data_IF_907049669604
#
_entry.id   IF_907049669604
#
_cell.length_a   1.000
_cell.length_b   1.000
_cell.length_c   1.000
_cell.angle_alpha   90.00
_cell.angle_beta   90.00
_cell.angle_gamma   90.00
#
_symmetry.space_group_name_H-M   'P 1'
#
loop_
_entity.id
_entity.type
_entity.pdbx_description
1 polymer ?
#
# COMPACT_ATOMS: atom_id res chain seq x y z
N UNK A 1 -4.97 26.29 17.27
CA UNK A 1 -4.61 25.89 16.20
C UNK A 1 -5.93 25.13 15.13
N UNK A 2 -5.08 26.08 13.81
CA UNK A 2 -6.28 25.43 12.87
C UNK A 2 -5.93 23.70 12.39
N UNK A 3 -7.12 23.10 11.95
CA UNK A 3 -7.05 21.86 11.62
C UNK A 3 -7.60 21.81 10.08
N UNK A 4 -7.57 21.86 8.94
CA UNK A 4 -8.53 22.01 8.08
C UNK A 4 -8.64 20.44 7.82
N UNK A 5 -9.19 20.45 6.80
CA UNK A 5 -10.12 18.98 6.40
C UNK A 5 -9.96 18.23 4.82
N UNK A 6 -9.57 17.34 4.54
CA UNK A 6 -9.99 16.81 2.98
C UNK A 6 -10.55 15.49 2.82
N UNK A 7 -11.23 15.25 2.12
CA UNK A 7 -11.46 14.10 1.86
C UNK A 7 -10.77 12.98 1.27
N UNK A 8 -10.86 11.98 1.11
CA UNK A 8 -9.94 11.26 0.36
C UNK A 8 -10.94 10.45 -0.44
N UNK A 9 -9.95 9.24 -1.37
CA UNK A 9 -10.71 8.24 -2.42
C UNK A 9 -11.27 7.52 -1.46
N UNK A 10 -11.26 7.09 -0.05
CA UNK A 10 -11.64 6.15 0.81
C UNK A 10 -12.58 6.72 2.20
N UNK A 11 -13.89 6.29 1.75
CA UNK A 11 -14.84 6.69 2.72
C UNK A 11 -15.26 6.84 4.04
N UNK A 12 -13.91 5.78 4.38
CA UNK A 12 -13.64 5.31 5.77
C UNK A 12 -12.07 6.00 6.21
N UNK A 13 -11.88 6.91 5.61
CA UNK A 13 -10.80 8.05 5.95
C UNK A 13 -10.42 9.51 5.33
N UNK A 14 -10.50 10.13 6.64
CA UNK A 14 -10.63 11.58 6.56
C UNK A 14 -9.21 12.15 6.50
N UNK A 15 -8.56 13.21 5.73
CA UNK A 15 -7.00 13.52 6.07
C UNK A 15 -7.31 15.14 6.65
N UNK A 16 -6.66 14.95 7.46
CA UNK A 16 -6.81 16.53 8.30
C UNK A 16 -4.98 16.70 8.28
N UNK A 17 -5.26 18.68 7.84
CA UNK A 17 -3.78 19.26 7.65
C UNK A 17 -3.99 20.61 8.47
N UNK A 18 -3.19 19.93 9.68
CA UNK A 18 -2.63 21.25 10.56
C UNK A 18 -1.93 22.47 9.61
N UNK A 19 -2.52 23.67 10.18
CA UNK A 19 -1.85 24.83 9.94
C UNK A 19 -0.20 24.76 11.11
N UNK A 20 0.64 24.35 10.64
CA UNK A 20 2.20 24.35 11.26
C UNK A 20 2.51 25.47 10.93
N UNK A 21 3.88 25.98 12.06
CA UNK A 21 4.89 26.72 11.42
C UNK A 21 5.32 27.01 10.59
N UNK A 22 5.71 28.35 9.66
CA UNK A 22 6.70 27.96 8.80
C UNK A 22 7.72 27.02 8.89
N UNK A 23 8.33 26.24 8.49
CA UNK A 23 9.21 24.99 8.04
C UNK A 23 8.41 23.76 9.12
N UNK A 24 8.11 23.88 10.13
CA UNK A 24 7.74 22.97 10.79
C UNK A 24 6.74 21.48 10.27
N UNK A 25 6.85 20.29 11.05
CA UNK A 25 6.56 19.04 10.04
C UNK A 25 6.06 18.51 11.12
N UNK A 26 5.09 17.66 11.26
CA UNK A 26 4.96 16.80 11.85
C UNK A 26 5.83 15.44 12.05
N UNK A 27 6.63 14.97 10.50
CA UNK A 27 7.56 14.44 10.18
C UNK A 27 9.13 14.65 9.56
N UNK A 28 10.05 14.38 10.07
CA UNK A 28 11.43 14.62 9.18
C UNK A 28 11.41 13.90 7.67
N UNK A 29 10.51 14.04 7.30
CA UNK A 29 10.09 13.47 5.57
C UNK A 29 9.81 11.71 6.05
N UNK A 30 9.77 11.32 6.61
CA UNK A 30 8.90 9.71 6.89
C UNK A 30 7.29 9.58 6.92
N UNK A 31 7.18 8.59 6.42
CA UNK A 31 5.38 8.86 6.52
C UNK A 31 5.38 7.21 7.78
N UNK A 32 4.57 7.50 8.60
CA UNK A 32 3.81 6.01 9.23
C UNK A 32 3.11 5.97 9.38
N UNK A 33 2.27 4.05 9.02
CA UNK A 33 1.55 4.00 9.52
C UNK A 33 1.25 3.00 10.49
N UNK A 34 0.27 3.27 11.36
CA UNK A 34 -0.17 2.81 13.01
C UNK A 34 -1.18 2.34 12.86
N UNK A 35 -1.52 1.16 13.68
CA UNK A 35 -3.01 0.57 13.49
C UNK A 35 -3.55 0.36 15.00
N UNK A 36 -4.48 0.24 15.27
CA UNK A 36 -4.62 0.77 17.23
C UNK A 36 -4.33 -0.90 17.95
N UNK A 37 -4.67 -1.67 16.90
CA UNK A 37 -4.57 -3.05 17.58
C UNK A 37 -2.94 -3.46 17.45
N UNK A 38 -2.24 -3.55 18.48
CA UNK A 38 -1.15 -3.95 19.36
C UNK A 38 -0.30 -2.29 19.67
N UNK A 39 -0.63 -1.46 19.32
CA UNK A 39 0.07 -0.01 19.40
C UNK A 39 0.32 0.46 20.49
N UNK A 40 2.00 0.74 20.36
CA UNK A 40 2.70 1.08 21.98
C UNK A 40 2.31 2.55 21.82
N UNK A 41 1.80 3.12 23.02
CA UNK A 41 1.84 4.71 23.10
C UNK A 41 2.97 5.45 22.90
N UNK A 42 4.25 4.74 23.63
CA UNK A 42 5.43 5.41 23.30
C UNK A 42 5.63 5.49 22.25
N UNK A 43 5.25 5.10 21.06
CA UNK A 43 5.69 5.71 19.62
C UNK A 43 4.86 6.93 19.67
N UNK A 44 3.81 7.44 19.70
CA UNK A 44 3.20 8.22 19.31
C UNK A 44 2.21 8.71 20.24
N UNK A 45 2.20 9.87 20.94
CA UNK A 45 1.27 10.25 21.76
C UNK A 45 0.33 10.69 21.22
N UNK A 46 0.37 11.78 19.83
CA UNK A 46 -0.74 11.78 19.33
C UNK A 46 -1.82 10.83 18.45
N UNK A 47 -0.83 9.27 17.67
CA UNK A 47 -1.39 8.41 17.89
C UNK A 47 -2.77 7.59 18.92
N UNK A 48 -1.96 7.70 19.91
CA UNK A 48 -2.26 7.60 21.78
C UNK A 48 -4.01 7.93 21.52
N UNK A 49 -3.77 9.50 21.51
CA UNK A 49 -4.96 9.90 21.56
C UNK A 49 -6.14 9.99 20.57
N UNK A 50 -5.88 9.71 19.28
CA UNK A 50 -6.44 9.56 18.69
C UNK A 50 -7.67 7.89 18.44
N UNK A 51 -6.12 6.87 18.97
CA UNK A 51 -6.62 5.77 19.43
C UNK A 51 -7.96 5.62 20.08
N UNK A 52 -7.54 6.55 21.34
CA UNK A 52 -8.85 6.93 22.33
C UNK A 52 -10.23 7.50 22.04
N UNK A 53 -10.22 7.53 20.69
CA UNK A 53 -11.57 7.80 20.36
C UNK A 53 -12.13 7.04 19.84
N UNK A 54 -13.74 6.54 20.38
CA UNK A 54 -14.04 5.40 19.62
C UNK A 54 -14.51 5.52 18.41
N UNK A 55 -14.05 4.24 17.62
CA UNK A 55 -14.35 4.26 16.16
C UNK A 55 -12.91 4.50 15.05
N UNK A 56 -11.53 5.27 16.03
CA UNK A 56 -10.36 5.28 15.21
C UNK A 56 -10.00 3.54 15.07
N UNK A 57 -9.52 3.59 13.56
CA UNK A 57 -8.70 2.23 13.55
C UNK A 57 -7.21 2.40 13.20
N UNK A 58 -7.39 3.11 12.80
CA UNK A 58 -5.56 3.62 12.12
C UNK A 58 -5.21 5.49 11.87
N UNK A 59 -4.00 5.47 11.91
CA UNK A 59 -3.70 6.41 12.08
C UNK A 59 -2.78 6.65 10.88
N UNK A 60 -2.30 7.16 10.25
CA UNK A 60 -1.49 7.32 9.19
C UNK A 60 -0.94 9.04 9.66
N UNK A 61 0.49 9.31 9.95
CA UNK A 61 1.04 10.63 9.68
C UNK A 61 2.32 10.82 8.92
N UNK A 62 2.17 11.59 8.18
CA UNK A 62 3.03 11.94 7.34
C UNK A 62 3.39 13.47 7.70
N UNK A 63 4.42 14.10 7.27
CA UNK A 63 4.96 15.11 7.27
C UNK A 63 4.63 16.74 7.21
N UNK A 64 3.11 16.73 6.18
CA UNK A 64 2.46 17.64 6.54
C UNK A 64 1.03 17.56 6.89
N UNK A 65 0.48 16.57 6.85
CA UNK A 65 -0.66 15.81 7.39
C UNK A 65 -1.20 14.30 8.27
N UNK A 66 -2.27 13.90 8.44
CA UNK A 66 -2.77 13.12 9.25
C UNK A 66 -3.75 12.63 8.56
N UNK A 67 -3.54 11.04 8.12
CA UNK A 67 -5.03 10.61 7.99
C UNK A 67 -5.22 9.32 8.85
N UNK A 68 -6.74 9.68 8.89
CA UNK A 68 -7.17 8.93 10.12
C UNK A 68 -8.61 7.88 9.83
N UNK A 69 -7.99 6.75 9.87
CA UNK A 69 -9.10 5.75 9.35
C UNK A 69 -9.76 5.13 10.24
N UNK A 70 -11.19 5.58 10.11
CA UNK A 70 -12.52 4.67 11.25
C UNK A 70 -12.82 3.44 10.87
N UNK A 71 -13.23 2.66 11.69
CA UNK A 71 -13.39 1.55 11.86
C UNK A 71 -15.14 1.36 10.76
N UNK A 72 -15.29 0.55 9.90
CA UNK A 72 -16.32 0.83 8.91
C UNK A 72 -17.73 0.52 9.38
N UNK A 73 -17.92 -0.35 10.90
CA UNK A 73 -18.69 -0.14 11.16
C UNK A 73 -18.83 0.85 12.74
N UNK A 74 -17.89 1.77 12.73
CA UNK A 74 -17.79 2.80 13.67
C UNK A 74 -18.69 4.21 13.57
N UNK A 75 -19.05 5.19 14.15
CA UNK A 75 -19.37 6.64 13.86
C UNK A 75 -18.83 6.77 13.32
N UNK A 76 -20.14 7.82 12.08
CA UNK A 76 -19.84 8.54 10.72
C UNK A 76 -18.71 9.22 11.28
N UNK A 77 -18.24 10.13 10.09
CA UNK A 77 -17.46 11.34 10.22
C UNK A 77 -18.21 12.62 10.76
N UNK A 78 -19.51 12.65 10.74
CA UNK A 78 -20.35 13.59 11.03
C UNK A 78 -20.18 13.54 12.50
N UNK A 79 -20.01 12.88 13.40
CA UNK A 79 -19.75 12.84 14.85
C UNK A 79 -18.12 12.37 15.19
N UNK A 80 -17.49 12.22 14.34
CA UNK A 80 -16.12 11.90 14.84
C UNK A 80 -15.10 13.17 14.07
N UNK A 81 -15.31 13.78 13.48
CA UNK A 81 -14.36 14.68 12.67
C UNK A 81 -14.28 16.02 13.82
N UNK A 82 -14.61 16.62 14.55
CA UNK A 82 -14.47 17.33 15.78
C UNK A 82 -13.52 16.76 16.77
N UNK A 83 -13.86 15.93 17.02
CA UNK A 83 -13.33 15.16 18.33
C UNK A 83 -11.26 14.79 17.51
N UNK A 84 -11.72 14.65 16.89
CA UNK A 84 -9.90 14.42 16.02
C UNK A 84 -9.62 15.84 15.17
N UNK A 85 -9.91 16.24 14.74
CA UNK A 85 -9.54 18.15 15.18
C UNK A 85 -9.30 18.65 16.23
N UNK A 86 -9.73 17.98 17.37
CA UNK A 86 -9.39 18.70 18.88
C UNK A 86 -8.39 18.11 19.51
N UNK A 87 -8.33 16.66 18.90
CA UNK A 87 -7.15 15.73 19.28
C UNK A 87 -5.87 16.71 18.73
N UNK A 88 -5.86 16.38 17.11
CA UNK A 88 -4.63 16.96 16.92
C UNK A 88 -4.51 18.38 17.82
N UNK A 89 -5.12 19.17 17.77
CA UNK A 89 -5.38 20.59 17.79
C UNK A 89 -4.26 20.94 19.50
N UNK A 90 -4.93 19.90 20.26
CA UNK A 90 -4.26 19.86 21.42
C UNK A 90 -2.79 19.12 21.48
N UNK A 91 -2.95 17.69 20.53
CA UNK A 91 -1.38 17.68 20.26
C UNK A 91 -0.55 18.47 20.37
N UNK A 92 -0.50 18.93 18.85
CA UNK A 92 0.12 20.78 18.24
C UNK A 92 0.19 21.30 19.71
N UNK A 93 -0.58 22.05 20.64
CA UNK A 93 -0.40 22.62 21.29
C UNK A 93 0.54 22.16 22.44
N UNK A 94 0.70 21.13 22.58
CA UNK A 94 1.91 19.97 23.69
C UNK A 94 3.07 20.27 23.24
N UNK A 95 3.20 20.61 22.12
CA UNK A 95 5.13 20.67 21.31
C UNK A 95 5.65 19.52 21.44
N UNK A 96 5.03 18.37 21.67
CA UNK A 96 5.29 16.98 21.91
C UNK A 96 5.73 16.54 20.28
N UNK A 97 6.39 15.63 20.20
CA UNK A 97 7.02 14.78 18.73
C UNK A 97 5.68 14.04 18.61
N UNK A 98 4.64 14.52 16.80
CA UNK A 98 3.99 13.63 16.43
C UNK A 98 4.16 11.72 16.96
N UNK A 99 6.18 11.57 16.32
CA UNK A 99 6.21 10.47 15.94
C UNK A 99 7.31 10.22 17.41
N UNK A 100 7.56 9.48 18.52
CA UNK A 100 8.88 9.44 19.37
C UNK A 100 10.03 9.29 18.77
N UNK A 101 10.30 8.56 17.83
CA UNK A 101 11.35 7.90 16.86
C UNK A 101 11.45 8.07 15.65
N UNK A 102 11.03 9.32 15.49
CA UNK A 102 11.25 10.17 14.19
C UNK A 102 12.45 9.63 13.37
N UNK A 103 13.06 8.67 13.27
CA UNK A 103 14.46 8.41 12.19
C UNK A 103 13.75 7.53 10.84
N UNK A 104 13.86 8.76 10.02
CA UNK A 104 13.33 8.18 8.48
C UNK A 104 13.87 7.00 8.58
N UNK A 105 13.60 6.15 7.64
CA UNK A 105 14.71 5.03 6.94
C UNK A 105 15.42 5.47 6.46
N UNK A 106 16.83 5.27 6.28
CA UNK A 106 17.71 5.21 5.75
C UNK A 106 17.50 4.52 4.35
N UNK A 107 16.98 4.66 3.05
CA UNK A 107 16.74 4.14 2.19
C UNK A 107 18.43 3.60 1.83
N UNK A 108 18.21 2.56 1.84
CA UNK A 108 19.83 2.17 1.70
C UNK A 108 19.73 2.28 0.19
N UNK A 109 20.56 3.25 -0.15
CA UNK A 109 20.92 3.53 -1.46
C UNK A 109 21.29 2.06 -2.30
N UNK A 110 20.07 1.75 -2.56
CA UNK A 110 20.04 0.28 -3.38
C UNK A 110 20.95 0.34 -4.49
N UNK A 111 22.11 -0.65 -4.14
CA UNK A 111 23.50 -1.16 -5.00
C UNK A 111 22.98 -1.36 -6.54
N UNK A 112 21.79 -1.89 -6.66
CA UNK A 112 20.91 -1.74 -8.40
C UNK A 112 20.64 -0.42 -8.41
N UNK A 113 20.66 -0.13 -9.77
CA UNK A 113 20.43 0.91 -10.84
C UNK A 113 19.03 1.36 -10.52
N UNK A 114 18.59 0.40 -11.19
CA UNK A 114 17.25 -0.03 -11.65
C UNK A 114 16.28 0.29 -10.05
N UNK A 115 16.59 -0.45 -8.97
CA UNK A 115 15.81 -0.04 -7.85
C UNK A 115 15.68 1.12 -7.90
N UNK A 116 17.20 2.02 -7.37
CA UNK A 116 17.42 3.77 -7.33
C UNK A 116 16.54 4.17 -8.85
N UNK A 117 16.28 4.11 -9.96
CA UNK A 117 15.73 4.62 -10.57
C UNK A 117 13.80 4.77 -10.28
N UNK A 118 13.73 3.01 -9.93
CA UNK A 118 12.49 3.13 -8.99
C UNK A 118 11.76 3.63 -8.25
N UNK A 119 12.60 3.92 -6.86
CA UNK A 119 12.63 4.66 -5.88
C UNK A 119 13.06 6.18 -6.86
N UNK A 120 13.40 6.68 -7.67
CA UNK A 120 13.51 8.01 -7.99
C UNK A 120 11.94 7.80 -8.60
N UNK A 121 11.61 7.52 -9.48
CA UNK A 121 9.80 7.68 -10.01
C UNK A 121 8.82 7.21 -9.27
N UNK A 122 8.60 6.72 -8.27
CA UNK A 122 7.89 6.78 -7.05
C UNK A 122 7.59 7.98 -6.30
N UNK A 123 9.06 8.49 -6.31
CA UNK A 123 9.19 9.49 -5.27
C UNK A 123 8.86 10.78 -6.23
N UNK A 124 8.90 11.22 -7.81
CA UNK A 124 8.91 11.96 -8.35
C UNK A 124 7.61 12.01 -8.71
N UNK A 125 6.94 11.21 -9.39
CA UNK A 125 5.50 11.02 -9.94
C UNK A 125 4.28 9.84 -9.29
N UNK A 126 4.62 9.57 -8.29
CA UNK A 126 3.60 8.51 -7.82
C UNK A 126 3.24 9.30 -6.23
N UNK A 127 4.45 9.74 -5.49
CA UNK A 127 4.03 9.51 -3.82
C UNK A 127 3.32 10.98 -4.22
N UNK A 128 3.80 12.17 -5.03
CA UNK A 128 2.90 13.71 -4.70
C UNK A 128 1.33 13.22 -4.86
N UNK A 129 0.76 12.45 -6.01
CA UNK A 129 -0.27 11.94 -6.29
C UNK A 129 -1.17 11.64 -4.94
N UNK A 130 -0.46 10.50 -4.45
CA UNK A 130 -0.81 9.56 -3.30
C UNK A 130 -1.27 10.09 -2.25
N UNK A 131 0.04 11.20 -1.64
CA UNK A 131 -0.05 11.79 -0.52
C UNK A 131 -1.67 13.33 -0.87
N UNK A 132 -1.55 13.61 -2.02
CA UNK A 132 -2.83 14.09 -2.01
C UNK A 132 -4.12 13.68 -1.54
N UNK A 133 -3.79 12.06 -1.76
CA UNK A 133 -4.99 11.71 -1.82
C UNK A 133 -4.87 10.67 -0.08
N UNK A 134 -4.16 11.17 0.40
CA UNK A 134 -4.31 11.00 1.71
C UNK A 134 -3.24 9.22 2.00
N UNK A 135 -2.60 8.86 1.44
CA UNK A 135 -1.71 8.10 1.33
C UNK A 135 0.22 8.18 1.32
N UNK A 136 0.79 7.10 0.84
CA UNK A 136 1.79 6.99 0.69
C UNK A 136 2.34 5.47 0.03
N UNK A 137 2.82 5.35 -0.78
CA UNK A 137 3.50 4.21 -1.59
C UNK A 137 5.04 3.90 -0.83
N UNK A 138 5.33 2.90 -0.37
CA UNK A 138 6.65 2.37 -0.37
C UNK A 138 7.10 1.26 -1.24
N UNK A 139 8.40 1.40 -1.79
CA UNK A 139 9.22 0.07 -2.59
C UNK A 139 9.56 -0.34 -1.02
N UNK A 140 9.54 -2.18 -1.42
CA UNK A 140 9.73 -3.17 -0.85
C UNK A 140 11.03 -3.85 -1.22
N UNK A 141 10.25 -4.38 -2.71
CA UNK A 141 11.78 -4.96 -3.65
C UNK A 141 11.23 -4.93 -4.44
N UNK A 142 11.95 -5.41 -5.91
CA UNK A 142 12.09 -5.14 -6.64
C UNK A 142 12.69 -6.73 -7.80
N UNK A 143 12.07 -7.68 -8.11
CA UNK A 143 12.80 -8.59 -8.96
C UNK A 143 13.46 -8.41 -10.35
N UNK A 144 14.26 -8.50 -10.99
CA UNK A 144 15.22 -8.42 -11.90
C UNK A 144 14.96 -8.97 -13.35
N UNK A 145 14.44 -10.83 -12.71
CA UNK A 145 14.54 -11.96 -13.44
C UNK A 145 13.00 -11.94 -14.48
N UNK A 146 11.96 -11.64 -13.13
CA UNK A 146 10.60 -11.63 -13.79
C UNK A 146 9.72 -10.54 -13.65
N UNK A 147 10.80 -9.17 -13.72
CA UNK A 147 10.58 -7.93 -13.76
C UNK A 147 9.23 -7.36 -12.89
N UNK A 148 8.91 -8.20 -11.46
CA UNK A 148 7.90 -7.96 -10.72
C UNK A 148 8.79 -7.01 -9.44
N UNK A 149 7.83 -5.72 -9.34
CA UNK A 149 8.13 -4.59 -8.35
C UNK A 149 7.00 -5.17 -6.92
N UNK A 150 7.52 -4.84 -6.24
CA UNK A 150 6.68 -5.08 -4.70
C UNK A 150 6.47 -3.58 -4.12
N UNK A 151 5.21 -3.21 -3.81
CA UNK A 151 5.51 -1.91 -3.07
C UNK A 151 4.39 -2.64 -1.95
N UNK A 152 4.48 -0.79 -1.00
CA UNK A 152 3.51 -1.28 0.52
C UNK A 152 2.83 0.33 0.09
N UNK A 153 0.95 -0.04 0.42
CA UNK A 153 0.36 1.25 -0.04
C UNK A 153 -0.11 1.62 1.71
N UNK A 154 0.29 2.58 2.35
CA UNK A 154 -0.23 3.40 3.60
C UNK A 154 -1.02 4.29 3.13
N UNK A 155 -1.71 4.87 4.82
CA UNK A 155 -3.11 5.89 4.95
C UNK A 155 -3.95 5.36 4.39
N UNK A 156 -4.48 6.48 3.34
CA UNK A 156 -6.16 5.88 2.94
C UNK A 156 -6.17 5.16 1.98
N UNK A 157 -5.05 4.69 1.19
CA UNK A 157 -4.94 3.94 0.02
C UNK A 157 -4.88 2.24 0.55
N UNK A 158 -4.16 2.78 1.95
CA UNK A 158 -4.12 0.87 2.82
C UNK A 158 -4.80 0.11 3.47
N UNK A 159 -6.42 0.15 2.87
CA UNK A 159 -7.55 -0.29 3.89
C UNK A 159 -9.18 -0.57 2.68
N UNK A 160 -9.17 0.22 1.54
CA UNK A 160 -10.27 0.30 0.68
C UNK A 160 -9.95 -0.27 -0.46
N UNK A 161 -10.48 -2.06 -0.85
CA UNK A 161 -10.08 -2.61 -1.85
C UNK A 161 -10.10 -2.28 -3.16
N UNK A 162 -11.30 -1.35 -3.21
CA UNK A 162 -11.35 -0.61 -4.91
C UNK A 162 -10.08 0.21 -5.16
N UNK A 163 -10.28 1.36 -4.16
CA UNK A 163 -9.12 2.30 -3.68
C UNK A 163 -8.01 1.46 -4.53
N UNK A 164 -7.31 0.49 -3.57
CA UNK A 164 -6.31 -0.39 -3.79
C UNK A 164 -6.08 -1.03 -5.24
N UNK A 165 -7.12 -1.44 -5.89
CA UNK A 165 -6.89 -1.86 -7.47
C UNK A 165 -6.40 -1.04 -8.29
N UNK A 166 -7.74 0.28 -8.42
CA UNK A 166 -7.40 1.66 -8.90
C UNK A 166 -5.75 1.99 -8.90
N UNK A 167 -5.34 2.29 -7.67
CA UNK A 167 -4.31 2.89 -7.68
C UNK A 167 -3.15 1.92 -8.10
N UNK A 168 -2.86 0.41 -7.51
CA UNK A 168 -1.89 -0.38 -8.20
C UNK A 168 -2.08 -0.03 -9.51
N UNK A 169 -2.81 -0.22 -10.33
CA UNK A 169 -3.45 0.08 -11.95
C UNK A 169 -2.55 1.39 -11.96
N UNK A 170 -2.85 2.21 -11.28
CA UNK A 170 -2.16 3.87 -12.30
C UNK A 170 -0.57 3.63 -11.99
N UNK A 171 -0.07 3.06 -10.56
CA UNK A 171 1.15 2.86 -10.31
C UNK A 171 1.66 2.46 -11.18
N UNK A 172 1.51 0.93 -11.92
CA UNK A 172 1.85 0.22 -12.54
C UNK A 172 1.96 0.80 -14.14
N UNK A 173 1.55 1.42 -14.39
CA UNK A 173 1.03 2.29 -15.52
C UNK A 173 2.36 3.85 -15.51
N UNK A 174 2.53 3.96 -14.26
CA UNK A 174 3.25 5.03 -14.52
C UNK A 174 4.67 5.01 -14.00
N UNK A 175 4.99 3.69 -13.09
CA UNK A 175 6.29 2.81 -13.23
C UNK A 175 6.95 2.60 -14.35
N UNK A 176 5.87 1.64 -15.26
CA UNK A 176 6.64 1.27 -16.57
C UNK A 176 6.61 2.16 -17.58
N UNK A 177 6.29 3.68 -17.67
CA UNK A 177 6.70 4.36 -18.55
C UNK A 177 7.95 4.68 -18.46
N UNK A 178 8.69 4.80 -17.31
CA UNK A 178 9.71 5.24 -16.79
C UNK A 178 10.99 4.38 -16.62
N UNK A 179 10.24 3.12 -16.47
CA UNK A 179 11.61 2.22 -16.26
C UNK A 179 10.42 0.66 -16.65
N UNK A 180 11.29 0.34 -18.15
CA UNK A 180 10.14 -0.62 -18.80
C UNK A 180 10.43 -2.10 -18.50
N UNK A 181 11.69 -2.15 -17.32
CA UNK A 181 12.08 -3.36 -17.14
C UNK A 181 11.35 -4.11 -16.40
N UNK A 182 10.09 -3.30 -15.30
CA UNK A 182 8.94 -3.45 -14.35
C UNK A 182 8.03 -4.12 -15.56
N UNK A 183 7.85 -5.35 -15.31
CA UNK A 183 6.28 -6.10 -16.27
C UNK A 183 4.95 -5.39 -15.10
N UNK A 184 5.29 -5.90 -14.05
CA UNK A 184 3.99 -5.42 -13.25
C UNK A 184 4.11 -5.42 -11.86
N UNK A 185 3.39 -4.79 -10.74
CA UNK A 185 3.09 -4.38 -9.62
C UNK A 185 2.47 -4.82 -8.92
N UNK A 186 2.80 -5.53 -7.76
CA UNK A 186 2.46 -6.00 -6.79
C UNK A 186 1.67 -5.46 -4.90
N UNK A 187 1.13 -5.36 -4.57
CA UNK A 187 1.11 -5.45 -3.07
C UNK A 187 1.09 -6.06 -1.65
N UNK A 188 2.38 -5.42 -1.18
CA UNK A 188 2.60 -6.68 0.04
C UNK A 188 1.49 -6.71 1.33
N UNK A 189 0.66 -7.47 1.40
CA UNK A 189 -0.55 -7.03 2.67
C UNK A 189 -1.79 -7.08 1.74
N UNK A 190 -2.08 -6.72 0.48
CA UNK A 190 -2.53 -7.11 -0.54
C UNK A 190 -3.55 -8.61 -0.38
N UNK A 191 -4.78 -8.84 -0.19
CA UNK A 191 -5.16 -10.41 -0.48
C UNK A 191 -4.11 -11.38 -1.39
N UNK A 192 -3.76 -12.22 -0.88
CA UNK A 192 -2.82 -13.41 -1.44
C UNK A 192 -3.55 -13.49 -2.74
N UNK A 193 -2.17 -13.00 -4.09
CA UNK A 193 -2.64 -13.94 -5.22
C UNK A 193 -3.29 -15.16 -5.27
N UNK A 194 -3.80 -15.74 -6.16
CA UNK A 194 -3.92 -17.03 -5.95
C UNK A 194 -2.98 -18.11 -6.46
N UNK A 195 -2.82 -19.00 -4.65
CA UNK A 195 -1.73 -19.61 -4.40
C UNK A 195 -1.51 -20.60 -6.13
N UNK A 196 -1.08 -20.30 -6.87
CA UNK A 196 -0.91 -20.82 -7.90
C UNK A 196 0.51 -20.39 -9.01
N UNK A 197 1.21 -19.38 -8.37
CA UNK A 197 2.24 -19.31 -9.11
C UNK A 197 3.58 -20.06 -8.94
N UNK A 198 3.56 -20.40 -8.00
CA UNK A 198 4.69 -21.03 -7.12
C UNK A 198 4.74 -22.79 -7.45
N UNK A 199 3.57 -23.32 -7.61
CA UNK A 199 3.35 -24.89 -8.25
C UNK A 199 3.95 -24.81 -9.86
N UNK A 200 3.41 -23.89 -10.64
CA UNK A 200 4.09 -23.74 -11.95
C UNK A 200 5.20 -23.90 -12.35
N UNK A 201 6.57 -22.94 -11.52
CA UNK A 201 7.91 -23.08 -11.64
C UNK A 201 8.14 -24.44 -11.23
N UNK A 202 7.79 -25.18 -9.88
CA UNK A 202 8.23 -26.56 -9.70
C UNK A 202 7.55 -27.61 -10.81
N UNK A 203 6.55 -27.45 -11.70
CA UNK A 203 6.27 -28.28 -12.48
C UNK A 203 7.14 -28.05 -13.60
N UNK A 204 7.16 -27.06 -14.19
CA UNK A 204 7.95 -26.56 -15.09
C UNK A 204 9.48 -26.75 -15.15
N UNK A 205 10.13 -27.14 -13.60
CA UNK A 205 11.72 -27.31 -13.49
C UNK A 205 11.23 -28.71 -13.09
N UNK A 206 10.55 -29.25 -13.04
CA UNK A 206 10.23 -30.64 -12.65
C UNK A 206 10.18 -32.05 -14.29
N UNK A 207 9.68 -30.88 -15.26
CA UNK A 207 9.44 -32.00 -16.44
C UNK A 207 10.44 -31.90 -17.58
N UNK A 208 11.85 -31.26 -17.35
CA UNK A 208 13.08 -31.01 -18.09
C UNK A 208 13.45 -32.06 -18.34
N UNK A 209 13.38 -33.68 -18.20
CA UNK A 209 14.26 -35.30 -17.80
C UNK A 209 13.33 -36.42 -18.76
N UNK A 210 13.41 -36.35 -19.42
CA UNK A 210 13.50 -37.53 -20.57
C UNK A 210 11.86 -37.95 -21.15
N UNK A 211 11.72 -37.94 -22.97
CA UNK A 211 11.34 -39.09 -23.16
C UNK A 211 10.40 -38.22 -24.06
N UNK A 212 10.39 -39.17 -25.32
CA UNK A 212 9.94 -39.23 -26.76
C UNK A 212 8.36 -39.22 -26.32
N UNK A 213 7.04 -38.82 -26.89
CA UNK A 213 6.28 -39.11 -28.25
C UNK A 213 4.87 -40.09 -27.14
N UNK A 214 4.39 -39.50 -26.51
CA UNK A 214 2.65 -39.76 -26.10
C UNK A 214 1.78 -38.65 -26.22
N UNK A 215 0.88 -38.09 -26.79
CA UNK A 215 -0.20 -37.13 -26.58
C UNK A 215 -1.23 -37.49 -25.54
N UNK A 216 -1.45 -36.33 -24.87
CA UNK A 216 -2.54 -36.92 -23.66
C UNK A 216 -3.70 -37.36 -23.94
N UNK A 217 -4.08 -38.51 -23.51
CA UNK A 217 -5.44 -38.75 -23.58
C UNK A 217 -6.71 -38.08 -22.30
N UNK A 218 -7.27 -37.28 -22.39
CA UNK A 218 -8.31 -36.77 -21.67
C UNK A 218 -9.55 -37.66 -21.47
N UNK A 219 -9.30 -37.88 -20.02
CA UNK A 219 -10.82 -38.98 -19.34
C UNK A 219 -11.43 -37.48 -18.37
N UNK A 220 -12.52 -38.11 -18.30
CA UNK A 220 -13.76 -37.29 -17.28
C UNK A 220 -14.80 -38.66 -16.60
N UNK A 221 -14.40 -38.58 -15.68
CA UNK A 221 -15.13 -39.80 -14.90
C UNK A 221 -14.62 -41.51 -15.40
N UNK A 222 -13.30 -41.35 -15.17
CA UNK A 222 -12.97 -42.63 -16.12
C UNK A 222 -13.33 -43.44 -16.86
N UNK A 223 -13.99 -42.68 -18.27
CA UNK A 223 -14.09 -43.07 -18.89
C UNK A 223 -13.45 -42.44 -20.38
N UNK A 224 -12.73 -42.72 -21.14
CA UNK A 224 -12.34 -42.49 -22.28
C UNK A 224 -13.20 -41.88 -23.43
N UNK A 225 -12.95 -40.21 -23.85
CA UNK A 225 -14.20 -39.87 -24.93
C UNK A 225 -13.58 -39.69 -25.92
N UNK A 226 -14.15 -40.33 -27.16
CA UNK A 226 -14.01 -40.48 -28.60
C UNK A 226 -13.74 -39.22 -28.97
N UNK A 227 -13.22 -38.60 -29.93
CA UNK A 227 -12.67 -37.29 -30.87
C UNK A 227 -13.49 -37.45 -31.79
N UNK A 228 -14.45 -36.47 -32.12
CA UNK A 228 -14.66 -35.91 -33.41
C UNK A 228 -14.00 -35.73 -34.68
N UNK A 229 -14.23 -36.44 -35.79
CA UNK A 229 -13.50 -36.54 -36.84
C UNK A 229 -13.66 -34.50 -37.00
N UNK A 230 -12.44 -34.10 -37.56
CA UNK A 230 -11.92 -33.05 -38.31
C UNK A 230 -12.98 -32.86 -39.45
N UNK A 231 -13.47 -31.53 -39.79
CA UNK A 231 -13.74 -31.37 -40.85
C UNK A 231 -12.97 -30.54 -41.82
N UNK A 232 -12.31 -31.01 -43.09
CA UNK A 232 -11.63 -29.91 -43.87
C UNK A 232 -11.75 -30.57 -45.30
N UNK A 233 -12.19 -29.53 -46.76
CA UNK A 233 -11.81 -27.91 -46.36
C UNK A 233 -12.94 -27.52 -46.62
#
# INVERSE_FOLDING_TARGET
MLVLTEQTPNPDALKFIPELAPGARLTEGATYALARSGFDAARSTLAAALFGLAGVERVFVAPGFVTVTRAAAGPPWSALRYAVIAAIAEHLASGAPAIADDSPPVEDAGQDPIEEEIRQVLGLHVRPGVARDGGDVLFERFDADTGVLWIRMQGACGGCPSSRLTLKSGIEQIVRRYVPEVARVEEIGGAPAPAGASRLRRWIEGFGGRGAGARPVFTHGGREIPRRPERTP
#
